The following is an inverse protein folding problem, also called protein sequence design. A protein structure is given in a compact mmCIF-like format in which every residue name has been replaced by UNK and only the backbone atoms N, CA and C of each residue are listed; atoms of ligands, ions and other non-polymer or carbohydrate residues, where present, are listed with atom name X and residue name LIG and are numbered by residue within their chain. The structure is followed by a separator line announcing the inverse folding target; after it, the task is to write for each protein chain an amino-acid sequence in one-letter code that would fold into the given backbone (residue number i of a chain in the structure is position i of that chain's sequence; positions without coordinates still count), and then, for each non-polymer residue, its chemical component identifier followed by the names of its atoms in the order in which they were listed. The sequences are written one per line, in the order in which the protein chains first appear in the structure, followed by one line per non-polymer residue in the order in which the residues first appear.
data_IF_974457018595
#
_entry.id   IF_974457018595
#
_cell.length_a   1.000
_cell.length_b   1.000
_cell.length_c   1.000
_cell.angle_alpha   90.00
_cell.angle_beta   90.00
_cell.angle_gamma   90.00
#
_symmetry.space_group_name_H-M   'P 1'
#
loop_
_entity.id
_entity.type
_entity.pdbx_description
1 polymer ?
#
# COMPACT_ATOMS: atom_id res chain seq x y z
N UNK A 1 34.06 44.95 29.46
CA UNK A 1 33.51 44.21 30.33
C UNK A 1 31.93 44.91 29.13
N UNK A 2 30.83 44.02 28.85
CA UNK A 2 30.36 43.22 29.11
C UNK A 2 29.03 43.88 29.73
N UNK A 3 27.87 43.49 29.82
CA UNK A 3 27.07 42.22 29.08
C UNK A 3 26.16 43.17 28.56
N UNK A 4 24.88 42.67 26.97
CA UNK A 4 24.50 41.52 26.91
C UNK A 4 23.42 41.11 27.47
N UNK A 5 22.37 41.48 26.86
CA UNK A 5 20.92 41.01 27.19
C UNK A 5 20.30 41.36 25.53
N UNK A 6 19.99 40.01 24.91
CA UNK A 6 18.42 39.01 25.02
C UNK A 6 17.73 39.88 23.92
N UNK A 7 17.61 38.70 22.58
CA UNK A 7 15.89 38.68 22.23
C UNK A 7 15.84 37.11 21.45
N UNK A 8 15.57 36.30 22.26
CA UNK A 8 15.24 35.23 21.60
C UNK A 8 13.96 35.45 20.35
N UNK A 9 14.22 34.39 19.58
CA UNK A 9 13.47 34.61 18.05
C UNK A 9 13.41 33.40 17.41
N UNK A 10 13.48 32.20 17.85
CA UNK A 10 13.06 30.94 17.80
C UNK A 10 13.40 30.50 16.59
N UNK A 11 14.19 30.40 15.67
CA UNK A 11 14.53 29.75 14.10
C UNK A 11 14.35 28.37 14.41
N UNK A 12 12.58 28.39 13.76
CA UNK A 12 12.30 26.24 13.54
C UNK A 12 13.65 25.67 12.37
N UNK A 13 14.18 24.67 13.19
CA UNK A 13 15.25 23.90 12.70
C UNK A 13 14.16 22.56 12.25
N UNK A 14 14.00 23.45 10.64
CA UNK A 14 13.22 22.42 9.57
C UNK A 14 14.82 21.40 9.25
N UNK A 15 15.10 20.29 9.84
CA UNK A 15 15.84 19.50 9.58
C UNK A 15 15.47 18.61 8.26
N UNK A 16 16.41 19.05 7.04
CA UNK A 16 16.08 18.50 5.66
C UNK A 16 16.16 17.59 5.93
N UNK A 17 16.22 15.96 6.04
CA UNK A 17 16.29 14.51 6.09
C UNK A 17 16.87 14.60 4.53
N UNK A 18 18.49 14.97 4.34
CA UNK A 18 18.84 14.50 3.11
C UNK A 18 19.08 12.72 2.95
N UNK A 19 18.88 11.78 1.77
CA UNK A 19 19.71 10.62 1.83
C UNK A 19 20.68 9.95 2.25
N UNK A 20 21.86 10.74 2.39
CA UNK A 20 23.03 10.16 2.82
C UNK A 20 23.53 10.14 4.46
N UNK A 21 22.34 10.54 5.54
CA UNK A 21 22.62 10.79 6.69
C UNK A 21 22.36 9.16 7.30
N UNK A 22 23.45 8.50 7.59
CA UNK A 22 23.00 6.89 8.21
C UNK A 22 22.51 7.01 9.36
N UNK A 23 20.79 6.61 9.10
CA UNK A 23 19.89 6.89 10.46
C UNK A 23 20.04 5.63 11.39
N UNK A 24 20.31 6.06 12.60
CA UNK A 24 20.22 5.43 13.64
C UNK A 24 18.48 4.60 14.38
N UNK A 25 18.13 3.56 14.44
CA UNK A 25 17.27 3.38 14.51
C UNK A 25 17.28 2.51 15.92
N UNK A 26 16.54 3.77 17.03
CA UNK A 26 16.98 2.96 18.46
C UNK A 26 15.29 1.54 18.41
N UNK A 27 15.65 1.23 19.77
CA UNK A 27 14.88 -0.08 19.86
C UNK A 27 12.78 0.40 19.63
N UNK A 28 12.93 1.34 20.34
CA UNK A 28 11.90 1.95 20.58
C UNK A 28 10.96 2.64 19.10
N UNK A 29 12.35 3.63 18.17
CA UNK A 29 11.33 3.32 16.39
C UNK A 29 11.02 2.30 16.09
N UNK A 30 11.86 1.36 16.29
CA UNK A 30 11.79 0.26 15.66
C UNK A 30 10.25 -0.73 15.93
N UNK A 31 9.94 -0.73 17.60
CA UNK A 31 8.84 -1.04 17.70
C UNK A 31 7.83 -0.60 17.70
N UNK A 32 7.57 1.00 17.18
CA UNK A 32 6.66 1.79 17.19
C UNK A 32 6.36 1.69 15.69
N UNK A 33 7.32 1.59 14.61
CA UNK A 33 7.09 1.01 13.21
C UNK A 33 6.63 0.27 13.32
N UNK A 34 6.90 -1.38 14.11
CA UNK A 34 6.22 -2.37 14.32
C UNK A 34 4.45 -2.07 13.93
N UNK A 35 4.26 -1.29 14.90
CA UNK A 35 2.70 -1.34 15.24
C UNK A 35 1.88 -0.49 14.21
N UNK A 36 2.81 0.71 14.17
CA UNK A 36 2.01 1.26 12.79
C UNK A 36 2.25 0.78 11.51
N UNK A 37 3.15 0.02 10.97
CA UNK A 37 2.70 -0.93 9.77
C UNK A 37 1.59 -2.18 10.28
N UNK A 38 1.36 -2.60 11.51
CA UNK A 38 0.20 -3.45 11.42
C UNK A 38 -1.38 -2.57 11.04
N UNK A 39 -1.12 -2.00 12.07
CA UNK A 39 -2.25 -1.03 11.80
C UNK A 39 -2.61 -0.28 10.26
N UNK A 40 -1.77 -0.05 9.65
CA UNK A 40 -1.85 0.76 8.10
C UNK A 40 -2.12 -0.89 7.17
N UNK A 41 -1.42 -1.89 8.06
CA UNK A 41 -1.93 -2.46 6.94
C UNK A 41 -3.17 -3.38 6.83
N UNK A 42 -3.95 -3.61 8.14
CA UNK A 42 -5.16 -3.71 8.19
C UNK A 42 -6.14 -2.13 6.96
N UNK A 43 -5.54 -1.39 7.06
CA UNK A 43 -5.95 -0.18 6.11
C UNK A 43 -5.75 -0.42 4.59
N UNK A 44 -5.14 -1.21 3.86
CA UNK A 44 -4.55 -1.46 3.29
C UNK A 44 -5.56 -2.82 2.84
N UNK A 45 -5.89 -3.74 3.37
CA UNK A 45 -6.42 -4.96 3.31
C UNK A 45 -8.16 -4.64 3.48
N UNK A 46 -8.67 -3.47 3.94
CA UNK A 46 -9.90 -3.06 3.87
C UNK A 46 -9.39 -2.09 3.09
N UNK A 47 -9.39 -1.66 1.77
CA UNK A 47 -9.25 -0.96 0.83
C UNK A 47 -9.10 0.60 1.29
N UNK A 48 -8.99 1.05 2.12
CA UNK A 48 -8.87 2.63 2.96
C UNK A 48 -7.47 3.14 2.04
N UNK A 49 -7.04 2.41 2.09
CA UNK A 49 -5.04 2.89 1.21
C UNK A 49 -4.85 2.15 0.38
N UNK A 50 -4.77 2.80 -1.02
CA UNK A 50 -5.23 1.76 -2.78
C UNK A 50 -3.52 1.27 -2.73
N UNK A 51 -2.11 1.73 -2.30
CA UNK A 51 -0.87 1.20 -2.51
C UNK A 51 -0.03 0.95 -1.20
N UNK A 52 0.84 -0.04 -1.31
CA UNK A 52 1.74 -0.05 -0.66
C UNK A 52 3.02 1.46 -0.50
N UNK A 53 2.77 2.00 -1.63
CA UNK A 53 3.53 3.32 -1.30
C UNK A 53 2.77 4.57 -0.49
N UNK A 54 1.35 4.30 -0.53
CA UNK A 54 0.87 5.07 0.42
C UNK A 54 0.90 4.61 1.89
N UNK A 55 0.91 3.66 1.90
CA UNK A 55 1.28 2.61 3.01
C UNK A 55 2.46 3.44 3.72
N UNK A 56 3.49 3.77 3.48
CA UNK A 56 4.70 3.75 4.03
C UNK A 56 5.06 5.49 4.33
N UNK A 57 4.33 6.07 3.26
CA UNK A 57 3.87 7.29 3.36
C UNK A 57 3.36 8.19 4.75
N UNK A 58 2.20 7.28 4.68
CA UNK A 58 1.25 7.60 6.05
C UNK A 58 2.13 6.98 7.37
N UNK A 59 2.29 5.61 7.48
CA UNK A 59 3.85 5.30 8.24
C UNK A 59 4.95 6.28 8.67
N UNK A 60 5.71 6.91 7.80
CA UNK A 60 6.82 7.96 7.75
C UNK A 60 6.00 9.10 8.75
N UNK A 61 4.85 9.82 8.19
CA UNK A 61 3.94 10.93 8.82
C UNK A 61 3.61 10.67 10.34
N UNK A 62 3.43 9.31 10.39
CA UNK A 62 2.77 9.00 11.91
C UNK A 62 4.15 8.72 12.37
N UNK A 63 5.06 8.25 12.12
CA UNK A 63 6.47 8.15 12.82
C UNK A 63 7.52 9.75 13.59
N UNK A 64 6.96 10.33 12.66
CA UNK A 64 7.56 11.67 12.41
C UNK A 64 6.60 12.34 13.46
N UNK A 65 5.04 12.43 13.47
CA UNK A 65 4.43 13.08 14.48
C UNK A 65 5.11 12.68 16.04
N UNK A 66 5.61 11.38 16.06
CA UNK A 66 6.16 10.55 17.25
C UNK A 66 7.75 10.80 17.39
N UNK A 67 7.74 12.55 16.69
CA UNK A 67 9.76 12.47 17.47
C UNK A 67 10.62 11.46 16.25
N UNK A 68 10.59 10.16 15.69
CA UNK A 68 11.20 9.48 14.83
C UNK A 68 11.13 10.31 13.32
N UNK A 69 12.08 11.01 13.14
CA UNK A 69 12.36 11.47 11.51
C UNK A 69 12.48 10.97 10.60
N UNK A 70 11.59 10.11 9.89
CA UNK A 70 11.67 9.09 9.22
C UNK A 70 11.18 8.99 7.21
N UNK A 71 11.88 8.64 6.24
CA UNK A 71 10.97 8.66 5.44
C UNK A 71 10.39 7.38 4.67
N UNK A 72 9.37 7.49 4.12
CA UNK A 72 8.70 5.97 3.83
C UNK A 72 9.28 5.07 3.62
N UNK A 73 10.37 5.36 2.32
CA UNK A 73 11.72 4.42 1.89
C UNK A 73 12.72 3.92 3.16
N UNK A 74 12.74 4.57 4.11
CA UNK A 74 13.69 4.28 5.37
C UNK A 74 12.66 3.34 6.26
N UNK A 75 11.23 3.79 6.35
CA UNK A 75 10.20 2.69 7.15
C UNK A 75 10.32 1.74 6.21
N UNK A 76 10.16 1.64 5.11
CA UNK A 76 10.42 0.15 4.26
C UNK A 76 11.51 -0.77 4.00
N UNK A 77 12.65 0.29 4.07
CA UNK A 77 13.67 -0.48 3.98
C UNK A 77 14.01 -1.04 5.56
N UNK A 78 13.65 -0.09 6.73
CA UNK A 78 13.98 -1.42 7.82
C UNK A 78 12.50 -2.08 8.19
N UNK A 79 11.82 -1.87 7.75
CA UNK A 79 10.69 -3.42 7.77
C UNK A 79 11.74 -4.23 6.84
N UNK A 80 11.91 -4.63 5.48
CA UNK A 80 12.32 -5.11 4.96
C UNK A 80 13.76 -6.13 6.05
N UNK A 81 14.26 -5.36 6.49
CA UNK A 81 15.56 -5.77 6.85
C UNK A 81 15.46 -6.50 8.56
N UNK A 82 14.31 -6.43 9.09
CA UNK A 82 13.45 -7.16 10.11
C UNK A 82 13.33 -7.90 9.82
N UNK A 83 11.94 -8.26 8.63
CA UNK A 83 11.43 -9.36 7.95
C UNK A 83 12.43 -10.20 7.32
N UNK A 84 13.75 -9.95 7.15
CA UNK A 84 14.95 -10.80 6.69
C UNK A 84 15.64 -11.62 7.98
N UNK A 85 15.89 -10.49 9.21
CA UNK A 85 16.73 -11.27 9.99
C UNK A 85 15.36 -12.08 10.81
N UNK A 86 14.35 -11.75 11.03
CA UNK A 86 12.99 -12.69 11.49
C UNK A 86 13.29 -14.31 10.53
N UNK A 87 13.04 -13.99 9.26
CA UNK A 87 13.18 -15.60 8.33
C UNK A 87 14.66 -16.23 8.27
N UNK A 88 15.95 -15.37 8.20
CA UNK A 88 17.36 -16.12 9.13
C UNK A 88 17.13 -17.05 10.30
N UNK A 89 16.39 -16.35 11.31
CA UNK A 89 16.38 -17.00 12.46
C UNK A 89 15.83 -18.60 11.98
N UNK A 90 14.23 -18.46 11.61
CA UNK A 90 13.70 -20.00 11.34
C UNK A 90 13.98 -20.41 10.53
N UNK A 91 15.06 -20.15 9.63
CA UNK A 91 15.85 -21.46 8.41
C UNK A 91 17.05 -22.11 9.91
N UNK A 92 17.15 -21.49 10.68
CA UNK A 92 18.28 -21.68 11.58
C UNK A 92 17.65 -22.71 12.60
N UNK A 93 16.16 -22.54 13.21
CA UNK A 93 15.84 -23.18 14.22
C UNK A 93 15.40 -24.77 13.05
N UNK A 94 14.82 -24.27 11.83
CA UNK A 94 14.86 -25.63 11.35
C UNK A 94 15.71 -26.55 10.75
N UNK A 95 16.71 -25.62 10.37
CA UNK A 95 18.52 -26.19 9.77
C UNK A 95 19.32 -27.02 11.07
N UNK A 96 19.19 -26.37 12.33
CA UNK A 96 20.14 -26.78 13.28
C UNK A 96 19.34 -26.53 15.00
N UNK A 97 17.99 -26.39 14.75
CA UNK A 97 17.46 -26.40 16.09
C UNK A 97 17.74 -25.23 16.99
N UNK A 98 18.65 -24.20 16.86
CA UNK A 98 19.09 -22.81 16.95
C UNK A 98 17.98 -21.91 18.17
N UNK A 99 17.60 -21.74 19.01
CA UNK A 99 16.46 -20.87 19.73
C UNK A 99 16.86 -19.60 20.25
N UNK A 100 18.19 -18.79 19.68
CA UNK A 100 18.71 -17.68 19.70
C UNK A 100 17.47 -16.99 19.71
N UNK A 101 17.45 -15.41 21.15
CA UNK A 101 16.70 -14.46 20.61
C UNK A 101 16.63 -13.48 19.71
N UNK A 102 15.17 -12.90 19.16
CA UNK A 102 15.23 -12.33 18.09
C UNK A 102 15.06 -10.97 18.60
N UNK A 103 15.16 -9.99 18.21
CA UNK A 103 14.13 -8.65 18.52
C UNK A 103 13.07 -8.79 17.80
N UNK A 104 12.17 -8.22 18.66
CA UNK A 104 10.67 -8.02 17.77
C UNK A 104 10.01 -9.12 16.96
N UNK A 105 10.74 -10.46 17.47
CA UNK A 105 10.04 -12.03 16.93
C UNK A 105 8.83 -12.01 16.99
N UNK A 106 7.82 -11.84 18.17
CA UNK A 106 6.67 -12.18 18.54
C UNK A 106 5.84 -10.98 17.44
N UNK A 107 5.94 -9.36 17.67
CA UNK A 107 5.12 -8.42 16.93
C UNK A 107 5.29 -9.16 15.53
N UNK A 108 6.50 -9.35 14.85
CA UNK A 108 6.71 -9.72 13.47
C UNK A 108 5.77 -11.15 13.17
N UNK A 109 5.76 -12.23 14.05
CA UNK A 109 4.83 -13.26 14.06
C UNK A 109 3.60 -12.51 13.87
N UNK A 110 3.49 -12.17 15.12
CA UNK A 110 1.93 -11.49 14.50
C UNK A 110 1.78 -10.74 13.19
N UNK A 111 2.21 -9.89 13.09
CA UNK A 111 2.09 -9.07 11.85
C UNK A 111 1.95 -10.40 10.61
N UNK A 112 2.79 -11.00 10.49
CA UNK A 112 2.77 -12.56 9.37
C UNK A 112 1.56 -13.30 9.36
N UNK A 113 1.25 -13.56 10.38
CA UNK A 113 0.24 -14.68 10.92
C UNK A 113 -1.02 -14.05 10.58
N UNK A 114 -1.49 -12.77 10.52
CA UNK A 114 -2.50 -12.23 9.72
C UNK A 114 -2.52 -11.70 8.52
N UNK A 115 -1.22 -12.19 7.65
CA UNK A 115 -1.09 -11.94 6.57
C UNK A 115 -0.27 -12.67 5.27
N UNK A 116 -1.05 -14.49 4.84
CA UNK A 116 -0.75 -14.79 4.47
C UNK A 116 0.27 -14.72 3.02
N UNK A 117 -0.44 -13.69 2.66
CA UNK A 117 0.30 -13.29 1.23
C UNK A 117 1.68 -12.77 1.27
N UNK A 118 1.84 -11.69 2.49
CA UNK A 118 2.72 -11.40 3.11
C UNK A 118 3.94 -11.64 3.31
N UNK A 119 3.33 -13.13 4.49
CA UNK A 119 4.52 -14.66 4.50
C UNK A 119 4.56 -15.06 3.08
N UNK A 120 5.48 -14.85 2.39
CA UNK A 120 6.05 -15.56 1.35
C UNK A 120 7.01 -16.62 2.10
N UNK A 121 6.21 -17.17 2.71
CA UNK A 121 7.10 -18.95 3.21
C UNK A 121 6.68 -19.46 1.68
N UNK A 122 7.67 -20.54 1.27
CA UNK A 122 7.17 -21.45 0.55
C UNK A 122 6.82 -22.41 1.44
N UNK A 123 5.24 -22.46 0.99
CA UNK A 123 4.09 -23.37 1.82
C UNK A 123 4.27 -24.51 1.74
N UNK A 124 5.65 -25.60 1.16
CA UNK A 124 6.18 -26.88 1.47
C UNK A 124 6.48 -27.13 2.18
N UNK A 125 7.23 -26.24 3.43
CA UNK A 125 7.74 -26.45 4.72
C UNK A 125 6.50 -26.40 5.64
N UNK A 126 5.35 -26.58 5.78
CA UNK A 126 4.45 -26.80 6.95
C UNK A 126 3.68 -28.17 6.67
N UNK A 127 3.55 -28.72 5.09
CA UNK A 127 2.83 -30.03 4.93
C UNK A 127 3.85 -31.10 5.46
N UNK A 128 5.17 -30.88 5.74
CA UNK A 128 6.67 -31.85 5.92
C UNK A 128 6.00 -32.90 7.19
N UNK A 129 4.68 -32.78 7.72
CA UNK A 129 4.67 -33.15 9.05
C UNK A 129 4.09 -34.90 8.76
N UNK A 130 3.81 -35.37 6.89
CA UNK A 130 3.81 -36.46 6.57
C UNK A 130 4.76 -36.58 5.01
N UNK A 131 5.51 -37.52 5.16
CA UNK A 131 6.19 -37.63 3.88
C UNK A 131 8.35 -37.22 3.71
N UNK A 132 8.74 -38.18 3.58
CA UNK A 132 10.13 -37.83 3.14
C UNK A 132 9.94 -37.86 1.56
N UNK A 133 10.60 -37.26 1.10
CA UNK A 133 12.02 -37.56 -0.12
C UNK A 133 12.88 -36.23 -0.57
N UNK A 134 13.88 -36.40 -1.62
CA UNK A 134 14.94 -35.88 -2.14
C UNK A 134 14.51 -34.24 -2.23
N UNK A 135 15.77 -33.79 -2.25
CA UNK A 135 16.80 -32.36 -3.02
C UNK A 135 16.09 -32.23 -4.72
N UNK A 136 16.32 -31.28 -4.78
CA UNK A 136 17.18 -30.83 -5.41
C UNK A 136 17.08 -28.94 -5.56
N UNK A 137 18.85 -27.98 -5.19
CA UNK A 137 19.04 -26.92 -5.90
C UNK A 137 17.83 -26.34 -5.88
N UNK A 138 17.59 -24.66 -5.85
CA UNK A 138 18.90 -23.48 -7.10
C UNK A 138 18.98 -22.16 -6.05
N UNK A 139 20.07 -21.88 -5.58
CA UNK A 139 20.97 -20.27 -5.98
C UNK A 139 19.83 -19.61 -5.57
N UNK A 140 19.94 -18.60 -4.49
CA UNK A 140 19.06 -17.27 -4.86
C UNK A 140 20.70 -16.21 -3.77
N UNK A 141 20.55 -14.98 -4.89
CA UNK A 141 21.35 -13.92 -4.33
C UNK A 141 22.15 -13.35 -2.91
N UNK A 142 23.46 -13.92 -2.58
CA UNK A 142 24.10 -13.34 -1.33
C UNK A 142 24.76 -11.91 -1.59
N UNK A 143 23.32 -10.62 -1.93
CA UNK A 143 23.70 -9.44 -1.90
C UNK A 143 24.91 -8.92 -0.29
N UNK A 144 25.99 -8.64 -0.86
CA UNK A 144 26.86 -7.62 -0.04
C UNK A 144 26.90 -6.38 0.38
N UNK A 145 26.57 -5.75 1.38
CA UNK A 145 25.79 -4.34 1.67
C UNK A 145 26.88 -3.24 2.16
N UNK A 146 27.77 -3.13 1.24
CA UNK A 146 28.65 -2.07 1.75
C UNK A 146 29.34 -1.50 0.18
N UNK A 147 28.96 -2.38 -0.62
CA UNK A 147 29.04 -1.34 -2.28
C UNK A 147 28.08 -0.30 -2.80
N UNK A 148 27.99 1.04 -2.91
CA UNK A 148 27.54 1.92 -3.22
C UNK A 148 27.09 1.50 -4.77
N UNK A 149 26.17 2.10 -5.26
CA UNK A 149 25.70 1.72 -6.88
C UNK A 149 26.50 2.69 -7.82
N UNK A 150 27.87 2.57 -8.51
CA UNK A 150 28.10 3.33 -9.59
C UNK A 150 27.67 3.45 -10.55
N UNK A 151 27.14 4.41 -11.45
CA UNK A 151 27.96 4.90 -12.24
C UNK A 151 28.98 3.79 -13.20
N UNK A 152 28.74 3.48 -14.70
CA UNK A 152 29.13 2.95 -15.75
C UNK A 152 28.02 3.29 -16.76
N UNK A 153 28.01 4.59 -17.26
CA UNK A 153 29.24 4.78 -18.65
C UNK A 153 29.55 3.36 -19.54
N UNK A 154 29.47 3.80 -20.68
CA UNK A 154 29.65 3.46 -22.16
C UNK A 154 28.68 1.75 -22.40
N UNK A 155 28.70 2.05 -23.71
CA UNK A 155 28.42 2.71 -24.91
C UNK A 155 27.45 1.13 -26.01
N UNK A 156 26.90 1.47 -27.12
CA UNK A 156 26.84 2.94 -27.93
C UNK A 156 24.90 2.83 -28.59
N UNK A 157 24.77 3.91 -29.08
CA UNK A 157 23.18 3.67 -29.88
C UNK A 157 23.65 4.08 -31.27
N UNK A 158 23.28 2.95 -32.56
CA UNK A 158 22.85 3.26 -33.58
C UNK A 158 21.85 3.86 -34.19
N UNK A 159 22.52 4.81 -35.50
CA UNK A 159 21.05 5.92 -35.89
C UNK A 159 20.15 4.69 -36.31
N UNK A 160 18.53 5.26 -35.70
CA UNK A 160 17.70 5.36 -36.66
C UNK A 160 17.26 6.45 -36.93
N UNK A 161 17.22 7.40 -38.18
CA UNK A 161 16.33 8.69 -38.57
C UNK A 161 15.35 8.22 -38.94
N UNK A 162 14.03 8.81 -38.97
CA UNK A 162 12.69 8.76 -39.47
C UNK A 162 11.88 7.82 -38.98
N UNK A 163 11.37 8.76 -37.98
CA UNK A 163 9.31 8.90 -37.96
C UNK A 163 9.00 10.15 -37.40
N UNK A 164 8.22 11.13 -38.64
CA UNK A 164 7.48 12.46 -38.32
C UNK A 164 6.40 12.27 -37.24
N UNK A 165 6.18 13.21 -36.46
CA UNK A 165 5.41 13.80 -35.41
C UNK A 165 4.17 14.07 -35.63
N UNK A 166 2.90 13.49 -35.90
CA UNK A 166 1.41 13.50 -36.59
C UNK A 166 0.36 13.93 -35.56
N UNK A 167 -0.05 14.75 -35.37
CA UNK A 167 -0.88 15.05 -34.11
C UNK A 167 -2.26 14.40 -34.43
N UNK A 168 -3.44 14.48 -33.60
CA UNK A 168 -4.90 13.93 -33.39
C UNK A 168 -5.75 14.20 -34.40
N UNK A 169 -6.19 13.50 -35.20
CA UNK A 169 -7.78 13.56 -35.11
C UNK A 169 -8.96 12.59 -34.76
N UNK A 170 -9.53 12.90 -34.54
CA UNK A 170 -10.68 11.87 -34.51
C UNK A 170 -11.26 11.21 -36.22
N UNK A 171 -11.74 10.17 -35.91
CA UNK A 171 -12.83 9.06 -36.91
C UNK A 171 -12.72 8.03 -37.22
N UNK A 172 -13.85 7.42 -36.51
CA UNK A 172 -14.31 5.87 -36.60
C UNK A 172 -13.50 4.88 -37.36
N UNK A 173 -13.57 3.95 -37.06
CA UNK A 173 -13.11 2.59 -37.20
C UNK A 173 -14.53 2.25 -38.19
N UNK A 174 -13.59 1.77 -39.73
CA UNK A 174 -14.16 0.39 -40.76
C UNK A 174 -13.10 0.16 -41.38
N UNK A 175 -12.54 1.26 -42.64
CA UNK A 175 -12.02 1.51 -43.35
C UNK A 175 -10.90 0.92 -44.28
N UNK A 176 -9.53 0.85 -43.24
CA UNK A 176 -8.59 0.40 -43.38
C UNK A 176 -7.85 -0.47 -43.89
N UNK A 177 -8.70 -1.98 -44.23
CA UNK A 177 -8.08 -3.28 -44.39
C UNK A 177 -8.80 -3.54 -46.55
N UNK A 178 -8.20 -2.57 -46.48
CA UNK A 178 -8.31 -2.81 -48.42
C UNK A 178 -7.46 -2.16 -48.94
N UNK A 179 -5.79 -2.11 -49.47
CA UNK A 179 -5.45 -2.08 -50.19
C UNK A 179 -3.60 -2.38 -49.52
N UNK A 180 -3.38 -3.18 -49.68
CA UNK A 180 -1.85 -3.83 -50.17
C UNK A 180 -1.76 -4.69 -50.84
N UNK A 181 -1.77 -4.73 -51.75
CA UNK A 181 -1.35 -6.24 -53.22
C UNK A 181 -0.12 -5.77 -53.39
N UNK A 182 0.56 -6.38 -52.43
CA UNK A 182 1.83 -7.17 -52.83
C UNK A 182 2.27 -7.99 -53.51
N UNK A 183 2.42 -8.50 -55.16
CA UNK A 183 2.81 -9.42 -55.50
C UNK A 183 4.23 -9.70 -55.53
N UNK A 184 4.49 -10.58 -54.75
CA UNK A 184 5.48 -11.41 -54.56
C UNK A 184 5.58 -12.91 -54.56
N UNK A 185 6.23 -13.21 -55.61
CA UNK A 185 6.01 -15.31 -55.77
C UNK A 185 7.35 -15.87 -55.17
N UNK A 186 6.93 -16.18 -54.43
CA UNK A 186 7.93 -17.01 -53.25
C UNK A 186 7.68 -18.08 -52.08
N UNK A 187 7.97 -19.23 -52.25
CA UNK A 187 7.24 -20.48 -52.12
C UNK A 187 7.64 -20.53 -50.04
N UNK A 188 8.59 -19.89 -50.24
CA UNK A 188 8.30 -19.89 -48.35
C UNK A 188 8.29 -18.79 -47.80
N UNK A 189 7.42 -17.52 -48.48
CA UNK A 189 6.54 -16.78 -47.89
C UNK A 189 5.75 -17.32 -47.44
N UNK A 190 4.56 -17.87 -47.82
CA UNK A 190 3.59 -18.29 -47.26
C UNK A 190 3.41 -18.49 -45.54
N UNK A 191 4.42 -19.53 -45.20
CA UNK A 191 4.25 -19.72 -44.01
C UNK A 191 4.34 -18.96 -42.91
N UNK A 192 5.35 -17.44 -43.57
CA UNK A 192 5.75 -16.14 -42.14
C UNK A 192 4.08 -15.88 -42.20
N UNK A 193 3.14 -15.66 -43.74
CA UNK A 193 2.18 -14.26 -43.92
C UNK A 193 0.84 -15.38 -43.16
N UNK A 194 0.91 -16.58 -43.06
CA UNK A 194 -0.32 -17.71 -42.44
C UNK A 194 0.34 -17.20 -41.10
N UNK A 195 1.61 -17.30 -40.47
CA UNK A 195 1.70 -17.11 -39.08
C UNK A 195 1.39 -15.52 -38.23
N UNK A 196 1.72 -14.81 -38.94
CA UNK A 196 1.35 -13.38 -39.07
C UNK A 196 -0.29 -13.05 -38.72
N UNK A 197 -1.20 -13.44 -39.40
CA UNK A 197 -2.42 -13.70 -39.89
C UNK A 197 -3.21 -14.36 -38.22
N UNK A 198 -2.49 -15.87 -37.74
CA UNK A 198 -2.56 -16.08 -36.96
C UNK A 198 -2.15 -15.03 -35.69
N UNK A 199 -0.88 -14.73 -35.35
CA UNK A 199 -0.53 -13.77 -34.44
C UNK A 199 -1.71 -12.47 -34.39
N UNK A 200 -2.31 -11.95 -35.57
CA UNK A 200 -3.10 -11.23 -35.59
C UNK A 200 -4.74 -11.67 -34.96
N UNK A 201 -5.24 -12.54 -35.22
CA UNK A 201 -6.16 -13.56 -34.24
C UNK A 201 -6.42 -14.16 -32.85
N UNK A 202 -4.85 -13.47 -32.24
CA UNK A 202 -4.53 -14.25 -31.13
C UNK A 202 -4.72 -12.77 -30.82
N UNK A 203 -4.10 -11.85 -30.96
CA UNK A 203 -3.81 -10.56 -30.39
C UNK A 203 -5.15 -9.89 -30.60
N UNK A 204 -5.98 -9.64 -31.54
CA UNK A 204 -7.51 -9.30 -31.45
C UNK A 204 -8.90 -10.20 -30.24
N UNK A 205 -8.31 -11.69 -30.18
CA UNK A 205 -8.77 -12.45 -29.10
C UNK A 205 -8.41 -11.90 -27.50
N UNK A 206 -7.57 -11.55 -27.62
CA UNK A 206 -6.40 -11.11 -26.07
C UNK A 206 -7.21 -9.86 -25.90
N UNK A 207 -7.28 -8.62 -26.68
CA UNK A 207 -7.81 -7.37 -26.76
C UNK A 207 -9.06 -7.75 -26.31
N UNK A 208 -10.06 -8.20 -27.40
CA UNK A 208 -11.10 -9.23 -26.49
C UNK A 208 -11.77 -9.25 -24.87
N UNK A 209 -11.02 -10.11 -24.43
CA UNK A 209 -10.89 -10.65 -23.47
C UNK A 209 -10.68 -9.90 -22.16
N UNK A 210 -9.56 -9.09 -22.70
CA UNK A 210 -8.96 -7.41 -21.48
C UNK A 210 -10.42 -6.63 -21.66
N UNK A 211 -10.28 -5.95 -22.82
CA UNK A 211 -12.16 -5.44 -22.64
C UNK A 211 -13.44 -5.93 -21.91
N UNK A 212 -13.44 -7.41 -21.73
CA UNK A 212 -14.76 -8.05 -21.32
C UNK A 212 -13.85 -8.15 -19.82
N UNK A 213 -13.23 -8.21 -19.04
CA UNK A 213 -12.33 -7.87 -18.14
C UNK A 213 -12.74 -6.51 -17.36
N UNK A 214 -11.84 -5.60 -17.82
CA UNK A 214 -12.25 -4.41 -17.54
C UNK A 214 -13.86 -4.06 -17.46
N UNK A 215 -15.14 -4.59 -18.45
CA UNK A 215 -16.13 -4.23 -18.04
C UNK A 215 -17.04 -5.11 -17.44
N UNK A 216 -16.25 -6.02 -16.95
CA UNK A 216 -16.46 -6.94 -15.39
C UNK A 216 -16.25 -6.20 -13.86
N UNK A 217 -15.25 -5.53 -14.04
CA UNK A 217 -14.53 -4.70 -13.29
C UNK A 217 -14.94 -3.74 -12.91
N UNK A 218 -15.57 -3.11 -13.93
CA UNK A 218 -16.81 -1.85 -14.10
C UNK A 218 -17.56 -2.29 -13.20
N UNK A 219 -18.56 -2.84 -13.75
CA UNK A 219 -19.87 -3.41 -13.23
C UNK A 219 -19.95 -3.91 -11.54
N UNK A 220 -18.39 -4.60 -11.37
CA UNK A 220 -18.33 -4.72 -9.81
C UNK A 220 -17.88 -3.31 -9.27
N UNK A 221 -17.55 -2.56 -9.47
CA UNK A 221 -17.11 -1.26 -8.48
C UNK A 221 -18.28 -0.59 -8.45
N UNK A 222 -19.01 -0.29 -9.78
CA UNK A 222 -20.52 0.32 -9.63
C UNK A 222 -21.35 -0.23 -8.17
N UNK A 223 -21.33 -2.18 -8.25
CA UNK A 223 -22.47 -2.73 -7.42
C UNK A 223 -22.03 -2.21 -5.84
N UNK A 224 -19.98 -2.44 -5.82
CA UNK A 224 -19.26 -1.66 -4.30
C UNK A 224 -20.01 -0.33 -4.27
N UNK A 225 -19.98 0.53 -5.05
CA UNK A 225 -20.53 1.82 -4.32
C UNK A 225 -22.08 1.88 -4.03
N UNK A 226 -22.80 1.26 -5.05
CA UNK A 226 -24.22 1.00 -4.49
C UNK A 226 -24.52 0.48 -3.00
N UNK A 227 -23.44 -0.35 -2.64
CA UNK A 227 -23.74 -0.87 -1.20
C UNK A 227 -22.91 -0.25 0.03
N UNK A 228 -22.27 0.96 -0.51
CA UNK A 228 -21.57 1.55 0.34
C UNK A 228 -22.50 2.98 0.40
N UNK A 229 -22.84 3.16 -0.79
CA UNK A 229 -24.12 4.89 -0.90
C UNK A 229 -25.35 4.00 0.45
N UNK A 230 -26.07 3.17 0.39
CA UNK A 230 -26.73 2.23 0.91
C UNK A 230 -26.38 2.26 2.44
N UNK A 231 -25.24 1.94 2.71
CA UNK A 231 -24.67 1.86 4.17
C UNK A 231 -24.73 3.09 4.71
N UNK A 232 -24.39 4.48 4.20
CA UNK A 232 -24.00 5.45 4.76
C UNK A 232 -25.47 6.04 5.03
N UNK A 233 -26.27 5.78 3.82
CA UNK A 233 -27.81 6.22 3.94
C UNK A 233 -28.57 6.12 5.55
N UNK A 234 -28.21 4.59 5.67
CA UNK A 234 -28.59 3.89 6.74
C UNK A 234 -28.03 4.86 8.56
N UNK A 235 -26.70 5.19 7.91
CA UNK A 235 -26.31 5.31 9.18
C UNK A 235 -26.49 6.47 9.40
N UNK A 236 -26.60 7.74 8.32
CA UNK A 236 -27.06 8.98 8.72
C UNK A 236 -28.52 8.81 9.38
N UNK A 237 -29.85 7.80 8.66
CA UNK A 237 -31.24 7.96 9.25
C UNK A 237 -30.55 7.09 10.84
N UNK A 238 -29.67 6.79 11.05
CA UNK A 238 -29.70 5.85 12.63
C UNK A 238 -29.26 7.50 13.13
N UNK A 239 -28.04 8.27 13.02
CA UNK A 239 -28.48 9.79 13.59
C UNK A 239 -29.39 10.58 13.88
N UNK A 240 -29.82 10.48 12.59
CA UNK A 240 -31.29 11.98 12.93
C UNK A 240 -32.09 11.37 13.64
N UNK A 241 -32.16 10.12 13.85
CA UNK A 241 -33.45 9.12 14.66
C UNK A 241 -32.69 9.84 16.39
N UNK A 242 -30.93 9.53 16.54
CA UNK A 242 -30.48 10.09 17.76
C UNK A 242 -30.68 11.02 18.06
N UNK A 243 -30.13 12.24 17.17
CA UNK A 243 -30.71 13.38 17.33
C UNK A 243 -31.94 13.96 17.67
N UNK A 244 -32.72 13.64 17.45
CA UNK A 244 -33.96 14.23 17.65
C UNK A 244 -34.51 13.57 18.93
N UNK A 245 -33.74 12.18 19.44
CA UNK A 245 -33.88 11.76 20.77
C UNK A 245 -33.23 12.38 21.49
N UNK A 246 -32.21 12.62 21.63
CA UNK A 246 -31.70 13.59 22.52
C UNK A 246 -32.39 14.99 22.63
N UNK A 247 -32.86 15.30 21.77
CA UNK A 247 -33.59 17.01 21.15
C UNK A 247 -34.44 16.77 22.15
N UNK A 248 -34.77 15.85 22.46
CA UNK A 248 -36.31 15.37 23.48
C UNK A 248 -36.05 15.18 24.53
N UNK A 249 -35.12 14.70 25.26
CA UNK A 249 -34.28 14.58 26.28
C UNK A 249 -34.75 15.59 26.66
N UNK A 250 -33.33 16.49 26.42
CA UNK A 250 -33.14 17.83 26.64
C UNK A 250 -34.36 19.00 26.96
N UNK A 251 -34.71 19.17 26.18
CA UNK A 251 -36.35 19.65 26.81
C UNK A 251 -37.20 18.98 27.80
N UNK A 252 -37.26 17.55 27.97
CA UNK A 252 -37.32 17.09 29.17
C UNK A 252 -36.15 17.51 30.34
N UNK A 253 -35.49 17.40 30.55
CA UNK A 253 -34.37 18.10 31.42
C UNK A 253 -35.05 19.50 31.58
N UNK A 254 -34.60 20.17 30.91
CA UNK A 254 -35.33 21.76 30.58
C UNK A 254 -36.35 21.92 31.37
N UNK A 255 -37.55 21.56 31.02
CA UNK A 255 -38.45 21.78 32.17
C UNK A 255 -38.64 21.59 33.77
N UNK A 256 -37.83 19.89 33.70
CA UNK A 256 -37.49 19.28 35.00
C UNK A 256 -36.94 20.54 35.95
N UNK A 257 -35.78 21.07 35.24
CA UNK A 257 -35.38 22.08 35.22
C UNK A 257 -36.14 23.64 35.99
N UNK A 258 -37.47 23.85 35.25
CA UNK A 258 -37.52 24.69 35.32
C UNK A 258 -39.00 24.56 36.38
N UNK A 259 -39.56 23.44 37.08
CA UNK A 259 -40.29 22.55 37.55
C UNK A 259 -39.60 22.94 39.00
N UNK A 260 -38.32 22.16 38.93
CA UNK A 260 -37.69 22.15 40.07
C UNK A 260 -37.22 23.82 40.56
N UNK A 261 -37.13 24.92 40.14
CA UNK A 261 -36.60 26.03 40.42
C UNK A 261 -38.44 26.66 40.57
N UNK A 262 -39.26 26.34 40.07
CA UNK A 262 -40.85 27.00 40.67
C UNK A 262 -40.97 26.39 42.19
N UNK A 263 -40.96 24.95 42.23
CA UNK A 263 -41.16 24.72 43.40
C UNK A 263 -39.75 25.27 44.57
N UNK A 264 -39.00 25.46 44.24
CA UNK A 264 -37.84 26.17 44.68
C UNK A 264 -38.55 27.66 45.81
N UNK A 265 -38.79 28.15 44.68
CA UNK A 265 -39.18 29.52 45.07
C UNK A 265 -41.16 29.39 45.98
N UNK A 266 -41.51 28.42 45.99
CA UNK A 266 -42.57 27.98 46.71
C UNK A 266 -42.31 27.64 48.09
N UNK A 267 -41.20 26.51 48.26
CA UNK A 267 -40.95 26.61 49.63
C UNK A 267 -40.31 27.48 49.82
N UNK A 268 -39.62 28.69 49.67
CA UNK A 268 -39.01 29.56 49.81
C UNK A 268 -39.66 30.79 50.40
N UNK A 269 -41.08 30.77 50.15
CA UNK A 269 -42.33 31.23 50.65
C UNK A 269 -43.32 30.51 51.35
N UNK A 270 -43.03 30.02 52.11
CA UNK A 270 -43.88 28.91 52.90
C UNK A 270 -42.88 28.67 53.97
N UNK A 271 -41.81 28.90 54.21
CA UNK A 271 -41.15 29.01 55.42
C UNK A 271 -40.41 30.24 55.92
#
# INVERSE_FOLDING_TARGET
MANMEELDGSTSNVIYITEEHRIEWTHEAAKELLKLYDEKCDMLDSGIISTQKKLWEFVSKDMNKKGYYYTGAQCENKWKTLKRTYRNKMDKIDKYGHKRPCPFENEITEILSKRPQESTFNRSFLSSKLGRLKKKDDFYYQMNLNDPPGFSDDGESQDIKNVKLVQNADTTDEDFLQNTEYVVQDSGSSQIVEEISELRKVVTKQNKVQSDILRQSNELNQKIVHYLDGATQRECQTLELEETRMEQQNEIIKQMKLQNNLLQKLLDKLG
#
